data_IF_874767263258
#
_entry.id   IF_874767263258
#
_cell.length_a   1.000
_cell.length_b   1.000
_cell.length_c   1.000
_cell.angle_alpha   90.00
_cell.angle_beta   90.00
_cell.angle_gamma   90.00
#
_symmetry.space_group_name_H-M   'P 1'
#
loop_
_entity.id
_entity.type
_entity.pdbx_description
1 polymer ?
#
# COMPACT_ATOMS: atom_id res chain seq x y z
N UNK A 1 -7.04 3.42 4.74
CA UNK A 1 -6.70 4.87 4.00
C UNK A 1 -5.19 4.67 2.79
N UNK A 2 -5.03 5.76 2.30
CA UNK A 2 -3.52 5.99 2.57
C UNK A 2 -2.95 5.92 3.26
N UNK A 3 -1.39 5.41 3.61
CA UNK A 3 -1.09 6.31 4.67
C UNK A 3 0.58 6.63 4.19
N UNK A 4 1.18 8.04 4.94
CA UNK A 4 2.64 8.10 4.69
C UNK A 4 3.80 7.23 5.60
N UNK A 5 4.22 6.27 5.20
CA UNK A 5 5.15 5.16 5.68
C UNK A 5 6.93 5.40 5.66
N UNK A 6 6.87 6.68 5.20
CA UNK A 6 8.63 7.42 4.85
C UNK A 6 9.65 6.99 5.26
N UNK A 7 8.97 7.20 7.38
CA UNK A 7 9.72 7.36 8.38
C UNK A 7 9.72 6.14 9.07
N UNK A 8 9.81 4.81 8.33
CA UNK A 8 9.56 3.57 8.95
C UNK A 8 9.72 2.67 7.87
N UNK A 9 9.19 2.60 6.73
CA UNK A 9 9.01 1.45 5.38
C UNK A 9 10.56 0.89 5.10
N UNK A 10 11.35 1.68 5.84
CA UNK A 10 13.02 1.01 5.02
C UNK A 10 13.53 0.64 6.27
N UNK A 11 12.51 0.41 7.63
CA UNK A 11 13.39 -0.61 8.65
C UNK A 11 12.68 -2.01 9.58
N UNK A 12 11.36 -1.85 8.43
CA UNK A 12 10.80 -2.87 8.22
C UNK A 12 10.78 -4.08 7.16
N UNK A 13 11.53 -5.54 7.43
CA UNK A 13 11.80 -6.48 6.97
C UNK A 13 10.75 -7.08 5.70
N UNK A 14 9.22 -6.81 6.23
CA UNK A 14 8.48 -7.18 5.50
C UNK A 14 7.20 -6.09 5.83
N UNK A 15 6.01 -5.75 4.83
CA UNK A 15 4.94 -4.98 5.59
C UNK A 15 3.94 -5.96 4.48
N UNK A 16 2.39 -6.17 6.00
CA UNK A 16 1.35 -6.79 5.17
C UNK A 16 0.35 -5.66 5.33
N UNK A 17 -0.16 -5.44 4.20
CA UNK A 17 -1.25 -4.29 4.49
C UNK A 17 -2.74 -5.05 3.82
N UNK A 18 -3.73 -5.14 5.20
CA UNK A 18 -4.53 -6.09 5.16
C UNK A 18 -5.56 -5.57 5.23
N UNK A 19 -5.65 -4.14 5.26
CA UNK A 19 -6.61 -2.87 5.18
C UNK A 19 -8.36 -3.58 6.32
N UNK A 20 -8.94 -3.62 6.08
CA UNK A 20 -10.29 -3.77 7.01
C UNK A 20 -10.91 -5.38 6.73
N UNK A 21 -10.05 -6.62 7.11
CA UNK A 21 -10.61 -7.70 6.48
C UNK A 21 -11.64 -8.45 6.86
N UNK A 22 -12.44 -7.86 7.48
CA UNK A 22 -13.82 -8.34 8.06
C UNK A 22 -13.59 -9.42 8.99
N UNK A 23 -14.58 -10.00 8.90
CA UNK A 23 -14.77 -11.26 10.46
C UNK A 23 -13.60 -12.77 10.31
N UNK A 24 -13.73 -12.85 9.11
CA UNK A 24 -12.02 -13.89 9.32
C UNK A 24 -11.17 -13.59 8.56
N UNK A 25 -10.65 -12.32 9.30
CA UNK A 25 -9.70 -11.54 9.12
C UNK A 25 -8.30 -12.24 9.62
N UNK A 26 -8.57 -12.43 11.11
CA UNK A 26 -7.17 -13.41 11.63
C UNK A 26 -6.71 -14.35 10.50
N UNK A 27 -7.73 -15.17 10.37
CA UNK A 27 -7.42 -16.59 9.71
C UNK A 27 -6.89 -16.40 8.16
N UNK A 28 -7.53 -15.52 7.42
CA UNK A 28 -6.98 -14.97 6.00
C UNK A 28 -5.42 -14.48 5.97
N UNK A 29 -5.11 -13.20 7.23
CA UNK A 29 -3.69 -12.90 7.42
C UNK A 29 -3.08 -14.26 8.21
N UNK A 30 -3.33 -15.11 9.08
CA UNK A 30 -2.85 -16.16 9.54
C UNK A 30 -2.06 -17.10 8.17
N UNK A 31 -3.36 -17.35 7.68
CA UNK A 31 -2.80 -18.25 5.87
C UNK A 31 -1.91 -17.51 4.84
N UNK A 32 -1.77 -16.12 5.08
CA UNK A 32 -0.75 -15.30 4.02
C UNK A 32 0.21 -15.29 4.90
N UNK A 33 0.69 -15.45 6.35
CA UNK A 33 1.85 -15.28 7.11
C UNK A 33 2.48 -17.04 7.03
N UNK A 34 1.48 -17.88 7.01
CA UNK A 34 1.94 -19.06 7.14
C UNK A 34 2.62 -19.87 5.44
N UNK A 35 1.95 -18.79 4.59
CA UNK A 35 2.30 -19.02 3.16
C UNK A 35 1.63 -20.09 2.75
N UNK A 36 0.33 -20.50 4.07
CA UNK A 36 -0.96 -21.52 2.77
C UNK A 36 -1.65 -20.76 1.53
N UNK A 37 -1.32 -19.05 1.75
CA UNK A 37 -1.93 -18.34 0.33
C UNK A 37 -0.69 -17.52 0.36
N UNK A 38 -0.59 -17.58 -1.05
CA UNK A 38 0.59 -16.25 -1.56
C UNK A 38 -0.28 -15.23 -1.91
N UNK A 39 0.53 -13.90 -1.25
CA UNK A 39 -0.29 -12.86 -1.79
C UNK A 39 -0.45 -12.64 -2.74
N UNK A 40 -1.65 -11.84 -3.41
CA UNK A 40 -1.34 -11.30 -5.09
C UNK A 40 -2.12 -10.13 -4.95
N UNK A 41 -2.19 -9.42 -4.40
CA UNK A 41 -3.41 -8.07 -4.71
C UNK A 41 -2.31 -7.14 -4.93
N UNK A 42 -3.10 -6.08 -5.80
CA UNK A 42 -2.56 -4.66 -6.26
C UNK A 42 -3.43 -3.15 -5.33
N UNK A 43 -2.49 -2.26 -5.80
CA UNK A 43 -2.49 -1.19 -4.88
C UNK A 43 -3.86 -0.45 -5.73
N UNK A 44 -4.78 0.15 -5.36
CA UNK A 44 -5.94 0.58 -6.37
C UNK A 44 -5.81 2.36 -6.07
N UNK A 45 -5.11 2.72 -5.14
CA UNK A 45 -4.94 4.13 -4.76
C UNK A 45 -3.59 4.03 -4.90
N UNK A 46 -2.29 5.59 -4.77
CA UNK A 46 -1.53 5.95 -4.82
C UNK A 46 -1.23 6.15 -3.21
N UNK A 47 0.22 5.90 -2.73
CA UNK A 47 0.40 5.77 -1.50
C UNK A 47 1.46 7.30 -1.37
N UNK A 48 1.25 8.42 -0.45
CA UNK A 48 2.27 9.48 -0.69
C UNK A 48 3.17 9.19 0.27
N UNK A 49 4.49 9.82 -0.01
CA UNK A 49 5.17 10.04 1.20
C UNK A 49 5.08 10.80 2.04
N UNK A 50 4.66 11.98 1.26
CA UNK A 50 4.40 13.11 2.60
C UNK A 50 2.65 13.53 2.09
N UNK A 51 2.20 14.34 3.04
CA UNK A 51 0.98 15.05 2.76
C UNK A 51 1.21 15.59 1.69
N UNK A 52 1.83 16.81 1.94
CA UNK A 52 2.09 17.44 1.08
C UNK A 52 2.41 17.17 -0.83
N UNK A 53 2.39 16.10 -1.28
CA UNK A 53 2.00 15.62 -2.55
C UNK A 53 0.78 15.41 -2.81
N UNK A 54 -0.34 15.13 -2.06
CA UNK A 54 -1.50 15.10 -2.01
C UNK A 54 -2.30 16.46 -2.79
N UNK A 55 -2.49 16.55 -4.41
CA UNK A 55 -3.46 14.94 -4.77
C UNK A 55 -2.21 14.45 -5.80
N UNK A 56 -2.00 12.80 -5.37
CA UNK A 56 -1.18 12.25 -6.38
C UNK A 56 -1.64 10.81 -6.94
N UNK A 57 -1.16 10.85 -8.02
CA UNK A 57 -2.42 9.63 -9.07
C UNK A 57 -1.18 9.23 -10.15
N UNK A 58 -1.44 8.04 -10.79
CA UNK A 58 -1.00 7.49 -11.82
C UNK A 58 -0.97 7.77 -13.16
N UNK A 59 -2.52 8.44 -13.51
CA UNK A 59 -3.07 8.53 -14.97
C UNK A 59 -2.80 10.51 -14.75
N UNK A 60 -1.59 10.88 -14.31
CA UNK A 60 -1.22 12.51 -14.23
C UNK A 60 -1.09 13.05 -15.49
N UNK A 61 -1.33 13.94 -15.79
CA UNK A 61 -1.37 14.76 -17.56
C UNK A 61 0.09 14.87 -17.67
N UNK A 62 0.66 15.15 -18.76
CA UNK A 62 2.21 15.72 -18.77
C UNK A 62 1.99 17.31 -19.03
N UNK A 63 2.84 17.30 -17.96
CA UNK A 63 3.08 19.16 -17.73
C UNK A 63 3.21 19.86 -18.71
N UNK A 64 2.38 21.33 -18.75
CA UNK A 64 3.58 22.29 -19.92
C UNK A 64 4.81 22.18 -20.00
N UNK A 65 5.61 21.54 -18.75
CA UNK A 65 7.14 21.43 -19.29
C UNK A 65 7.56 19.47 -19.29
N UNK A 66 7.67 18.55 -21.02
CA UNK A 66 7.80 18.21 -20.77
C UNK A 66 9.79 17.58 -20.37
N UNK A 67 10.06 16.51 -19.91
CA UNK A 67 11.28 16.08 -19.74
C UNK A 67 12.23 15.64 -20.86
#
# INVERSE_FOLDING_TARGET
RPLTMEEWIDEAPAVLFAWHPGLEGGHAVADVLTGKVNPSAKLPVTFPRSVGQIPLYYNHENTGRPA
#
